data_IF_381986273295
#
_entry.id   IF_381986273295
#
_cell.length_a   1.000
_cell.length_b   1.000
_cell.length_c   1.000
_cell.angle_alpha   90.00
_cell.angle_beta   90.00
_cell.angle_gamma   90.00
#
_symmetry.space_group_name_H-M   'P 1'
#
loop_
_entity.id
_entity.type
_entity.pdbx_description
1 polymer ?
#
# COMPACT_ATOMS: atom_id res chain seq x y z
N UNK A 1 -9.97 8.95 7.09
CA UNK A 1 -10.70 7.97 8.34
C UNK A 1 -11.15 8.52 9.92
N UNK A 2 -12.26 7.84 9.35
CA UNK A 2 -12.93 8.42 10.66
C UNK A 2 -12.43 8.20 12.37
N UNK A 3 -12.30 8.62 13.23
CA UNK A 3 -11.31 8.23 14.13
C UNK A 3 -12.83 7.80 15.63
N UNK A 4 -13.09 7.20 15.90
CA UNK A 4 -14.20 6.97 16.89
C UNK A 4 -13.54 6.65 18.21
N UNK A 5 -13.33 7.34 19.37
CA UNK A 5 -13.43 7.45 20.86
C UNK A 5 -13.89 6.17 21.36
N UNK A 6 -12.51 5.37 22.00
CA UNK A 6 -13.26 4.08 22.54
C UNK A 6 -13.49 5.05 24.50
N UNK A 7 -12.86 5.85 25.11
CA UNK A 7 -12.77 6.49 25.87
C UNK A 7 -12.81 7.79 26.57
N UNK A 8 -13.28 8.35 27.60
CA UNK A 8 -13.43 9.77 27.80
C UNK A 8 -12.29 10.45 27.82
N UNK A 9 -11.29 10.20 28.07
CA UNK A 9 -9.75 10.95 27.62
C UNK A 9 -9.33 11.18 26.34
N UNK A 10 -10.21 10.21 25.33
CA UNK A 10 -9.89 10.23 24.08
C UNK A 10 -8.89 9.21 23.43
N UNK A 11 -7.90 8.86 24.53
CA UNK A 11 -6.49 7.96 24.02
C UNK A 11 -6.01 6.90 23.22
N UNK A 12 -7.77 6.39 23.99
CA UNK A 12 -7.80 5.27 22.81
C UNK A 12 -8.62 5.25 21.65
N UNK A 13 -8.66 4.74 20.46
CA UNK A 13 -9.98 4.79 19.66
C UNK A 13 -10.32 3.46 18.53
N UNK A 14 -10.80 3.65 17.92
CA UNK A 14 -10.97 3.14 16.84
C UNK A 14 -11.19 3.62 15.58
N UNK A 15 -10.07 3.44 14.45
CA UNK A 15 -10.02 4.41 13.42
C UNK A 15 -10.81 3.33 11.99
N UNK A 16 -11.50 3.75 11.17
CA UNK A 16 -12.10 3.40 10.23
C UNK A 16 -12.43 4.32 8.76
N UNK A 17 -11.49 3.37 8.05
CA UNK A 17 -11.82 4.76 6.57
C UNK A 17 -11.91 4.07 5.59
N UNK A 18 -11.93 4.84 4.39
CA UNK A 18 -11.42 4.22 2.97
C UNK A 18 -10.56 5.26 2.37
N UNK A 19 -9.87 5.37 1.28
CA UNK A 19 -9.06 5.87 0.58
C UNK A 19 -8.52 5.60 -1.04
N UNK A 20 -8.28 6.36 -1.73
CA UNK A 20 -7.36 5.75 -2.92
C UNK A 20 -5.83 5.74 -2.89
N UNK A 21 -5.35 5.24 -3.15
CA UNK A 21 -3.71 4.40 -3.35
C UNK A 21 -3.14 4.76 -4.95
N UNK A 22 -2.51 5.45 -5.03
CA UNK A 22 -1.88 5.15 -6.17
C UNK A 22 -0.19 4.71 -5.95
N UNK A 23 0.16 3.55 -6.41
CA UNK A 23 1.50 3.06 -6.04
C UNK A 23 2.02 2.78 -7.39
N UNK A 24 3.52 3.29 -7.08
CA UNK A 24 4.59 3.13 -8.46
C UNK A 24 5.65 2.33 -7.24
N UNK A 25 6.11 1.26 -8.32
CA UNK A 25 6.93 0.32 -7.54
C UNK A 25 8.05 -0.23 -8.73
N UNK A 26 9.38 0.06 -8.40
CA UNK A 26 10.50 -0.22 -9.23
C UNK A 26 11.20 -1.97 -9.00
N UNK A 27 11.28 -2.32 -9.66
CA UNK A 27 11.48 -4.09 -9.65
C UNK A 27 12.35 -4.64 -10.48
N UNK A 28 13.56 -5.54 -10.05
CA UNK A 28 14.03 -6.17 -11.13
C UNK A 28 13.64 -7.47 -11.48
N UNK A 29 12.03 -7.59 -11.07
CA UNK A 29 11.75 -8.58 -11.46
C UNK A 29 11.05 -8.54 -13.06
N UNK A 30 10.77 -9.03 -14.13
CA UNK A 30 10.50 -9.09 -15.77
C UNK A 30 9.34 -9.28 -15.66
N UNK A 31 8.39 -8.83 -16.20
CA UNK A 31 6.96 -9.85 -16.63
C UNK A 31 6.48 -9.63 -18.00
N UNK A 32 6.64 -10.82 -18.32
CA UNK A 32 6.79 -10.64 -20.38
C UNK A 32 5.41 -11.53 -20.53
N UNK A 33 4.72 -11.41 -21.45
CA UNK A 33 3.51 -11.80 -22.14
C UNK A 33 3.25 -12.59 -23.05
N UNK A 34 3.34 -13.94 -22.98
CA UNK A 34 3.09 -14.75 -24.60
C UNK A 34 1.98 -15.21 -24.59
N UNK A 35 1.18 -15.69 -25.53
CA UNK A 35 -0.20 -16.34 -25.72
C UNK A 35 -0.72 -16.00 -24.49
N UNK A 36 -1.47 -14.93 -23.84
CA UNK A 36 -2.52 -14.36 -22.59
C UNK A 36 -1.25 -15.02 -21.36
N UNK A 37 -0.41 -15.42 -21.18
CA UNK A 37 -0.28 -16.05 -20.13
C UNK A 37 1.35 -15.40 -19.80
N UNK A 38 1.24 -14.67 -18.41
CA UNK A 38 2.69 -14.01 -17.93
C UNK A 38 3.76 -15.12 -17.25
N UNK A 39 4.61 -14.53 -17.57
CA UNK A 39 5.78 -15.35 -17.24
C UNK A 39 6.61 -14.13 -16.42
N UNK A 40 7.41 -14.82 -15.46
CA UNK A 40 7.76 -13.84 -14.54
C UNK A 40 9.82 -14.27 -14.40
N UNK A 41 10.48 -13.28 -14.64
CA UNK A 41 12.06 -13.44 -14.43
C UNK A 41 12.48 -12.36 -13.74
N UNK A 42 13.93 -12.85 -13.16
CA UNK A 42 14.66 -11.95 -12.03
C UNK A 42 16.19 -11.48 -13.22
N UNK A 43 15.79 -10.23 -13.38
CA UNK A 43 16.63 -9.45 -14.86
C UNK A 43 17.77 -8.85 -13.66
N UNK A 44 19.07 -8.28 -14.16
CA UNK A 44 19.74 -7.53 -13.56
C UNK A 44 19.70 -6.32 -13.85
N UNK A 45 20.24 -5.19 -12.88
CA UNK A 45 19.62 -4.26 -12.66
C UNK A 45 20.78 -3.54 -14.16
N UNK A 46 21.67 -3.51 -15.09
CA UNK A 46 21.84 -3.29 -16.23
C UNK A 46 21.56 -3.81 -17.30
N UNK A 47 20.65 -4.49 -17.35
CA UNK A 47 19.72 -4.90 -19.01
C UNK A 47 18.61 -3.85 -18.60
N UNK A 48 18.38 -3.01 -18.11
CA UNK A 48 16.64 -2.53 -18.29
C UNK A 48 17.33 -0.88 -18.05
N UNK A 49 16.60 -0.18 -18.61
CA UNK A 49 16.68 1.73 -18.01
C UNK A 49 15.23 1.78 -17.16
N UNK A 50 14.14 0.80 -17.26
CA UNK A 50 13.13 1.19 -16.49
C UNK A 50 12.39 -0.48 -16.34
N UNK A 51 12.27 -1.10 -15.07
CA UNK A 51 11.42 -1.75 -14.70
C UNK A 51 10.37 -1.89 -13.57
N UNK A 52 9.22 -0.81 -13.82
CA UNK A 52 8.30 -0.34 -12.70
C UNK A 52 6.76 -0.92 -13.17
N UNK A 53 6.26 -1.06 -11.81
CA UNK A 53 4.88 -1.47 -12.14
C UNK A 53 3.53 0.11 -11.41
N UNK A 54 2.77 0.42 -11.72
CA UNK A 54 1.77 1.37 -11.25
C UNK A 54 0.72 0.79 -11.27
N UNK A 55 -0.05 0.90 -9.55
CA UNK A 55 -1.21 0.25 -9.05
C UNK A 55 -2.27 1.37 -8.79
N UNK A 56 -3.45 1.14 -8.95
CA UNK A 56 -4.29 1.85 -8.39
C UNK A 56 -5.40 1.45 -7.69
N UNK A 57 -5.49 1.30 -6.48
CA UNK A 57 -6.38 0.58 -5.25
C UNK A 57 -7.62 0.92 -4.33
N UNK A 58 -8.56 0.81 -4.16
CA UNK A 58 -9.15 1.34 -3.07
C UNK A 58 -8.79 0.84 -1.56
N UNK A 59 -8.84 1.56 -0.72
CA UNK A 59 -8.06 0.98 0.67
C UNK A 59 -9.41 1.40 1.84
N UNK A 60 -9.57 -0.02 2.57
CA UNK A 60 -10.49 -0.02 3.87
C UNK A 60 -9.45 0.12 4.95
N UNK A 61 -8.74 0.86 5.53
CA UNK A 61 -8.20 0.74 7.06
C UNK A 61 -9.08 0.53 8.13
N UNK A 62 -8.89 -0.15 9.17
CA UNK A 62 -9.60 -0.72 10.24
C UNK A 62 -8.87 -0.42 11.31
N UNK A 63 -8.16 0.10 12.24
CA UNK A 63 -7.20 0.20 13.04
C UNK A 63 -7.89 0.74 14.39
N UNK A 64 -6.36 -0.10 15.28
CA UNK A 64 -6.62 0.73 17.58
C UNK A 64 -5.90 1.69 17.34
N UNK A 65 -5.68 2.63 17.81
CA UNK A 65 -5.38 3.49 17.80
C UNK A 65 -5.01 4.38 19.28
N UNK A 66 -3.99 4.27 19.76
CA UNK A 66 -3.43 4.98 21.06
C UNK A 66 -2.10 5.99 20.32
N UNK A 67 -3.28 7.17 21.45
CA UNK A 67 -2.17 7.94 21.35
C UNK A 67 -2.02 8.59 23.24
N UNK A 68 -0.80 9.95 23.82
CA UNK A 68 -0.55 10.34 24.75
C UNK A 68 -1.37 11.89 24.79
N UNK A 69 -2.04 12.07 23.53
CA UNK A 69 -2.99 13.75 23.86
C UNK A 69 -3.11 13.82 25.06
N UNK A 70 -2.77 15.22 25.33
CA UNK A 70 -3.54 15.89 26.53
C UNK A 70 -4.54 17.06 25.55
N UNK A 71 -5.58 17.59 26.48
CA UNK A 71 -6.70 18.73 25.99
C UNK A 71 -5.68 20.19 25.55
N UNK A 72 -4.53 20.31 26.13
CA UNK A 72 -3.12 21.47 26.72
C UNK A 72 -2.06 20.68 25.43
N UNK A 73 -1.44 19.69 24.88
CA UNK A 73 -0.40 19.03 24.25
C UNK A 73 -0.93 18.87 23.11
N UNK A 74 -0.34 19.84 22.09
CA UNK A 74 -0.41 19.51 20.36
C UNK A 74 0.81 18.15 19.85
N UNK A 75 1.98 18.10 20.95
CA UNK A 75 2.81 17.18 20.96
C UNK A 75 2.60 16.01 21.71
N UNK A 76 2.07 14.88 21.11
CA UNK A 76 2.09 13.50 21.70
C UNK A 76 2.44 12.19 20.90
N UNK A 77 2.82 11.01 21.37
CA UNK A 77 2.74 10.15 21.15
C UNK A 77 1.76 9.22 20.35
N UNK A 78 1.92 8.89 19.53
CA UNK A 78 0.15 7.97 18.73
C UNK A 78 1.15 6.53 17.91
N UNK A 79 0.54 5.61 18.55
CA UNK A 79 0.55 4.32 17.89
C UNK A 79 -0.69 3.49 17.45
N UNK A 80 -0.44 2.92 16.01
CA UNK A 80 -2.02 2.78 15.59
C UNK A 80 -1.54 1.27 14.96
N UNK A 81 -2.41 0.63 15.51
CA UNK A 81 -2.47 -0.76 14.29
C UNK A 81 -3.44 -1.37 14.29
N UNK A 82 -3.62 -2.38 12.81
CA UNK A 82 -4.67 -2.31 12.33
C UNK A 82 -4.41 -3.30 11.19
N UNK A 83 -5.61 -3.61 10.45
CA UNK A 83 -5.64 -4.69 9.08
C UNK A 83 -5.99 -3.69 8.12
N UNK A 84 -5.87 -3.59 6.93
CA UNK A 84 -6.32 -3.00 6.12
C UNK A 84 -6.42 -3.60 5.26
N UNK A 85 -7.35 -3.43 3.88
CA UNK A 85 -7.79 -4.68 2.76
C UNK A 85 -7.86 -3.41 1.74
N UNK A 86 -7.52 -4.05 0.62
CA UNK A 86 -7.70 -3.23 -0.92
C UNK A 86 -8.09 -3.49 -2.22
N UNK A 87 -8.34 -3.00 -2.47
CA UNK A 87 -8.88 -3.95 -3.89
C UNK A 87 -8.18 -3.22 -5.77
N UNK A 88 -7.38 -4.00 -5.64
CA UNK A 88 -6.61 -3.34 -6.77
C UNK A 88 -8.06 -2.84 -7.85
N UNK A 89 -7.97 -1.67 -8.29
CA UNK A 89 -8.79 -1.22 -9.50
C UNK A 89 -7.98 -1.18 -11.16
N UNK A 90 -6.83 -0.53 -10.56
CA UNK A 90 -5.70 -0.72 -12.14
C UNK A 90 -4.55 -1.35 -12.00
N UNK A 91 -3.71 -1.72 -12.78
CA UNK A 91 -2.57 -2.13 -12.64
C UNK A 91 -1.96 -1.93 -14.23
N UNK A 92 -1.13 -1.38 -14.38
CA UNK A 92 0.21 -1.01 -15.19
C UNK A 92 1.52 -1.83 -14.99
N UNK A 93 2.43 -1.96 -15.73
CA UNK A 93 3.48 -2.62 -16.51
C UNK A 93 4.28 -1.86 -17.28
N UNK A 94 5.44 -1.05 -17.03
CA UNK A 94 6.20 -1.04 -18.10
C UNK A 94 7.70 -1.05 -17.62
N UNK A 95 8.47 -1.83 -18.52
CA UNK A 95 9.97 -2.19 -19.52
C UNK A 95 10.21 -1.36 -19.87
N UNK A 96 11.40 -0.61 -19.74
CA UNK A 96 12.10 -0.44 -20.92
C UNK A 96 13.55 -0.80 -21.10
N UNK A 97 14.27 -1.13 -21.88
CA UNK A 97 15.72 -1.59 -22.66
C UNK A 97 16.12 -1.39 -24.01
N UNK A 98 17.67 -1.41 -23.85
CA UNK A 98 18.04 -1.47 -25.10
C UNK A 98 17.39 -2.07 -26.37
N UNK A 99 16.93 -2.91 -26.29
CA UNK A 99 16.23 -3.65 -27.30
C UNK A 99 14.84 -4.41 -27.22
N UNK A 100 14.04 -3.41 -25.82
CA UNK A 100 12.54 -4.14 -25.68
C UNK A 100 12.20 -3.14 -25.27
N UNK A 101 11.34 -2.21 -25.58
CA UNK A 101 10.11 -1.34 -25.01
C UNK A 101 8.97 -2.08 -24.95
N UNK A 102 8.13 -2.37 -24.06
CA UNK A 102 6.76 -2.44 -23.65
C UNK A 102 5.88 -1.98 -22.20
N UNK A 103 4.98 -2.51 -22.93
CA UNK A 103 3.41 -2.08 -21.75
C UNK A 103 2.79 -3.09 -21.23
N UNK A 104 2.36 -3.30 -20.11
CA UNK A 104 1.06 -4.46 -19.86
C UNK A 104 0.25 -3.88 -19.08
N UNK A 105 -0.78 -4.24 -19.54
CA UNK A 105 -2.13 -3.36 -18.15
C UNK A 105 -2.75 -4.85 -17.56
N UNK A 106 -3.32 -4.18 -16.62
CA UNK A 106 -4.34 -5.35 -16.20
C UNK A 106 -3.04 -6.68 -15.38
N UNK A 107 -1.99 -6.43 -14.90
CA UNK A 107 -1.34 -7.47 -14.64
C UNK A 107 -2.00 -8.35 -13.19
N UNK A 108 -1.48 -9.65 -13.62
CA UNK A 108 -1.74 -10.50 -12.88
C UNK A 108 -1.80 -10.37 -11.15
N UNK A 109 -2.36 -9.83 -10.79
CA UNK A 109 -2.42 -9.23 -9.44
C UNK A 109 -3.54 -9.69 -9.37
N UNK A 110 -3.42 -10.28 -7.52
CA UNK A 110 -4.53 -10.55 -6.78
C UNK A 110 -5.79 -9.09 -6.33
N UNK A 111 -6.92 -9.36 -6.95
CA UNK A 111 -8.02 -8.42 -6.52
C UNK A 111 -7.98 -7.55 -5.58
N UNK A 112 -8.33 -8.88 -4.53
CA UNK A 112 -7.88 -8.18 -2.80
C UNK A 112 -6.87 -8.56 -2.67
N UNK A 113 -6.46 -7.88 -1.77
CA UNK A 113 -5.21 -7.67 -1.19
C UNK A 113 -5.25 -6.91 0.33
N UNK A 114 -4.76 -7.84 1.22
CA UNK A 114 -5.12 -7.65 3.05
C UNK A 114 -3.82 -7.86 3.69
N UNK A 115 -3.57 -6.74 4.58
CA UNK A 115 -2.40 -6.80 5.71
C UNK A 115 -2.54 -5.99 6.87
N UNK A 116 -1.46 -6.40 7.38
CA UNK A 116 -1.29 -5.91 8.80
C UNK A 116 -0.67 -4.57 8.66
N UNK A 117 -1.01 -3.50 9.66
CA UNK A 117 -0.32 -2.08 9.58
C UNK A 117 -0.10 -2.06 10.79
N UNK A 118 0.99 -1.36 10.68
CA UNK A 118 2.21 -0.69 12.32
C UNK A 118 2.43 0.66 12.23
N UNK A 119 1.98 1.60 12.75
CA UNK A 119 2.35 3.18 12.81
C UNK A 119 2.47 3.70 14.02
N UNK A 120 3.61 4.50 14.09
CA UNK A 120 4.29 4.86 15.50
C UNK A 120 4.74 5.94 14.83
N UNK A 121 4.76 7.46 16.06
CA UNK A 121 5.44 8.32 15.52
C UNK A 121 5.03 9.80 16.74
N UNK A 122 5.47 10.77 16.73
CA UNK A 122 5.71 11.80 17.35
C UNK A 122 5.39 13.16 16.89
N UNK A 123 4.46 13.82 17.06
CA UNK A 123 3.90 15.22 16.08
C UNK A 123 3.94 14.63 14.56
N UNK A 124 4.43 15.16 13.61
CA UNK A 124 4.53 15.47 12.74
C UNK A 124 5.03 14.00 12.15
N UNK A 125 5.92 13.58 12.72
CA UNK A 125 7.40 12.37 11.87
C UNK A 125 6.31 10.85 12.55
N UNK A 126 5.61 10.20 11.49
CA UNK A 126 5.48 9.04 12.39
C UNK A 126 6.06 8.50 10.90
N UNK A 127 5.97 6.81 11.53
CA UNK A 127 6.55 5.82 10.59
C UNK A 127 5.58 4.70 10.39
N UNK A 128 5.56 4.11 9.67
CA UNK A 128 4.41 3.23 9.01
C UNK A 128 5.40 1.69 8.52
N UNK A 129 4.56 0.84 8.92
CA UNK A 129 5.04 -0.51 8.01
C UNK A 129 3.85 -1.30 7.70
N UNK A 130 3.66 -1.89 6.77
CA UNK A 130 2.47 -2.88 5.96
C UNK A 130 2.96 -4.14 6.27
N UNK A 131 3.04 -5.24 6.30
CA UNK A 131 2.75 -6.32 6.01
C UNK A 131 1.46 -7.21 5.05
N UNK A 132 1.81 -7.76 4.09
CA UNK A 132 0.97 -8.34 3.44
C UNK A 132 0.78 -9.39 4.02
N UNK A 133 -0.69 -10.09 4.42
CA UNK A 133 -0.69 -11.28 4.98
C UNK A 133 -1.39 -12.49 3.62
N UNK A 134 -1.73 -12.17 2.12
CA UNK A 134 -2.21 -12.97 1.18
C UNK A 134 -1.15 -12.68 0.08
N UNK A 135 -0.58 -13.38 -0.98
CA UNK A 135 0.26 -13.51 -2.30
C UNK A 135 -0.39 -12.43 -3.02
N UNK A 136 0.86 -11.65 -3.14
CA UNK A 136 0.44 -9.98 -4.82
C UNK A 136 -0.17 -10.60 -5.79
N UNK A 137 0.23 -11.70 -6.25
CA UNK A 137 0.07 -12.20 -7.52
C UNK A 137 -1.37 -13.03 -7.23
N UNK A 138 -2.29 -13.46 -8.64
CA UNK A 138 -3.28 -14.77 -8.55
C UNK A 138 -2.83 -15.92 -8.55
N UNK A 139 -3.61 -16.71 -8.24
CA UNK A 139 -3.05 -18.61 -7.85
C UNK A 139 -3.08 -18.72 -10.12
N UNK A 140 -3.45 -18.57 -10.57
CA UNK A 140 -2.88 -19.04 -12.26
C UNK A 140 -1.43 -18.34 -12.54
N UNK A 141 -1.23 -17.16 -12.32
CA UNK A 141 0.45 -16.88 -12.77
C UNK A 141 1.16 -17.61 -11.45
N UNK A 142 0.69 -18.06 -10.21
CA UNK A 142 1.45 -18.87 -9.24
C UNK A 142 1.81 -20.17 -10.20
N UNK A 143 0.76 -20.59 -10.74
CA UNK A 143 0.89 -22.15 -11.10
C UNK A 143 2.21 -22.02 -12.46
N UNK A 144 2.29 -20.75 -13.00
CA UNK A 144 2.95 -20.41 -14.27
C UNK A 144 4.29 -20.55 -13.79
N UNK A 145 4.59 -19.44 -12.56
CA UNK A 145 6.02 -18.96 -12.17
C UNK A 145 5.52 -19.66 -10.57
N UNK A 146 6.21 -20.08 -10.36
CA UNK A 146 6.23 -21.71 -8.99
C UNK A 146 6.89 -20.48 -8.12
N UNK A 147 8.25 -19.84 -7.96
CA UNK A 147 9.12 -19.50 -7.13
C UNK A 147 8.23 -18.00 -7.02
N UNK A 148 7.86 -17.31 -7.13
CA UNK A 148 6.62 -16.74 -6.95
C UNK A 148 5.32 -16.24 -6.69
N UNK A 149 5.01 -17.36 -6.78
CA UNK A 149 3.22 -18.06 -5.91
C UNK A 149 3.33 -17.16 -4.58
N UNK A 150 4.09 -17.19 -3.99
CA UNK A 150 4.12 -16.59 -2.30
C UNK A 150 4.45 -15.14 -1.41
N UNK A 151 5.24 -14.24 -3.20
CA UNK A 151 5.44 -13.32 -2.73
C UNK A 151 4.53 -12.38 -1.61
N UNK A 152 4.76 -11.88 -1.20
CA UNK A 152 3.97 -10.96 -0.46
C UNK A 152 4.68 -9.36 -0.16
N UNK A 153 3.88 -8.45 0.04
CA UNK A 153 4.21 -6.93 0.05
C UNK A 153 4.72 -6.93 1.37
N UNK A 154 5.65 -6.24 1.15
CA UNK A 154 6.03 -5.63 2.49
C UNK A 154 6.56 -4.21 2.40
N UNK A 155 6.35 -2.99 3.21
CA UNK A 155 6.67 -1.45 3.17
C UNK A 155 6.54 -1.40 4.23
N UNK A 156 7.65 0.00 3.67
CA UNK A 156 8.47 0.85 5.18
C UNK A 156 8.52 2.13 4.64
N UNK A 157 7.34 2.84 5.50
CA UNK A 157 7.86 4.56 4.96
C UNK A 157 7.49 5.39 6.00
N UNK A 158 7.48 6.76 5.90
CA UNK A 158 6.91 7.74 6.47
C UNK A 158 5.77 8.30 6.33
N UNK A 159 4.86 8.85 7.29
CA UNK A 159 3.56 8.95 7.20
C UNK A 159 2.99 10.25 7.76
N UNK A 160 2.68 11.54 6.92
CA UNK A 160 2.87 12.54 6.83
C UNK A 160 0.57 12.83 7.47
N UNK A 161 0.36 12.97 8.32
CA UNK A 161 -0.87 13.65 8.41
C UNK A 161 -1.35 14.86 8.24
N UNK A 162 -2.37 15.25 6.86
CA UNK A 162 -2.24 16.51 6.90
C UNK A 162 -3.97 16.68 6.69
N UNK A 163 -4.02 17.88 8.00
CA UNK A 163 -5.14 17.96 8.57
C UNK A 163 -6.04 19.53 7.94
N UNK A 164 -6.93 19.17 6.46
CA UNK A 164 -7.67 20.29 5.90
C UNK A 164 -8.87 20.47 6.97
N UNK A 165 -8.51 21.93 7.13
CA UNK A 165 -9.90 22.44 8.10
C UNK A 165 -10.97 23.14 6.62
N UNK A 166 -12.01 22.29 6.25
CA UNK A 166 -13.02 23.25 5.69
C UNK A 166 -13.47 24.03 6.66
N UNK A 167 -13.41 25.43 6.45
CA UNK A 167 -14.35 26.29 7.57
C UNK A 167 -14.85 26.76 6.87
N UNK A 168 -16.44 26.10 6.56
CA UNK A 168 -17.97 26.94 6.15
C UNK A 168 -18.35 27.66 7.16
N UNK A 169 -17.94 29.35 6.64
CA UNK A 169 -18.86 30.34 7.08
C UNK A 169 -20.10 30.02 6.47
N UNK A 170 -20.92 29.84 7.39
CA UNK A 170 -22.13 30.06 7.05
C UNK A 170 -22.75 31.44 7.27
N UNK A 171 -23.05 32.36 6.65
CA UNK A 171 -23.94 33.82 6.74
C UNK A 171 -25.36 33.39 6.65
#
# INVERSE_FOLDING_TARGET
IRDLPLNKQRNFGLGVGFGLSLGSSNSNLKLSELNNLVSAEIVNGEDFTKNKWNTTKIEFPLEVRWRTSTPTSYKFWRVYFGVKTSYLLRSRYKYESLNNNYTLDNLPFRKTQSGLTLNAGNNTWNLGVYLGLNPVFNKEFGQINPDFKDLKEFKLGLIFYILWFFTYKIY
#
